data_IF_172088227885
#
_entry.id   IF_172088227885
#
_cell.length_a   1.000
_cell.length_b   1.000
_cell.length_c   1.000
_cell.angle_alpha   90.00
_cell.angle_beta   90.00
_cell.angle_gamma   90.00
#
_symmetry.space_group_name_H-M   'P 1'
#
loop_
_entity.id
_entity.type
_entity.pdbx_description
1 polymer ?
#
# COMPACT_ATOMS: atom_id res chain seq x y z
N UNK A 1 76.40 -12.59 -63.82
CA UNK A 1 75.18 -13.56 -64.03
C UNK A 1 74.90 -14.26 -62.50
N UNK A 2 73.55 -13.98 -62.08
CA UNK A 2 72.81 -15.07 -61.84
C UNK A 2 73.15 -16.01 -60.33
N UNK A 3 72.88 -16.35 -59.77
CA UNK A 3 71.50 -16.08 -59.72
C UNK A 3 70.60 -16.72 -57.91
N UNK A 4 69.69 -16.09 -57.54
CA UNK A 4 69.15 -16.21 -55.66
C UNK A 4 67.89 -17.20 -55.55
N UNK A 5 67.82 -17.83 -54.31
CA UNK A 5 66.96 -18.42 -53.77
C UNK A 5 66.99 -20.28 -54.53
N UNK A 6 66.33 -20.67 -53.72
CA UNK A 6 64.95 -21.77 -52.89
C UNK A 6 65.51 -22.49 -51.96
N UNK A 7 64.91 -22.79 -50.47
CA UNK A 7 64.28 -24.37 -49.87
C UNK A 7 63.61 -23.91 -49.27
N UNK A 8 62.33 -24.91 -50.42
CA UNK A 8 61.07 -24.91 -49.61
C UNK A 8 61.25 -26.47 -48.87
N UNK A 9 60.83 -26.35 -47.83
CA UNK A 9 60.13 -27.81 -46.99
C UNK A 9 59.24 -28.00 -47.93
N UNK A 10 58.79 -29.63 -47.91
CA UNK A 10 57.66 -30.28 -47.94
C UNK A 10 56.80 -30.59 -46.86
N UNK A 11 55.59 -30.22 -46.99
CA UNK A 11 54.70 -30.70 -45.73
C UNK A 11 54.24 -31.89 -46.44
N UNK A 12 54.66 -33.04 -45.39
CA UNK A 12 53.83 -34.28 -46.09
C UNK A 12 51.99 -34.29 -45.27
N UNK A 13 51.08 -34.25 -46.49
CA UNK A 13 49.33 -34.55 -46.01
C UNK A 13 49.39 -35.76 -45.42
N UNK A 14 48.42 -36.29 -44.66
CA UNK A 14 48.08 -37.47 -43.98
C UNK A 14 47.23 -38.15 -45.39
N UNK A 15 47.48 -39.83 -45.88
CA UNK A 15 46.86 -40.27 -46.97
C UNK A 15 46.43 -41.09 -45.68
N UNK A 16 45.27 -41.41 -46.07
CA UNK A 16 44.11 -42.78 -45.98
C UNK A 16 45.16 -43.60 -45.98
N UNK A 17 44.82 -44.39 -44.42
CA UNK A 17 45.47 -46.00 -44.54
C UNK A 17 44.01 -46.81 -43.85
N UNK A 18 43.94 -47.37 -44.65
CA UNK A 18 42.75 -48.39 -44.44
C UNK A 18 43.45 -49.54 -42.93
N UNK A 19 42.92 -49.38 -42.03
CA UNK A 19 43.26 -49.85 -40.26
C UNK A 19 43.41 -48.69 -39.21
N UNK A 20 42.89 -47.22 -39.70
CA UNK A 20 43.49 -46.20 -38.49
C UNK A 20 41.75 -45.54 -37.95
N UNK A 21 42.15 -44.67 -37.03
CA UNK A 21 40.76 -44.35 -36.58
C UNK A 21 39.83 -44.07 -37.48
N UNK A 22 39.91 -43.71 -38.67
CA UNK A 22 39.46 -43.17 -40.23
C UNK A 22 38.07 -44.18 -40.34
N UNK A 23 38.86 -45.60 -40.20
CA UNK A 23 38.09 -46.72 -40.31
C UNK A 23 37.01 -46.77 -39.55
N UNK A 24 36.85 -45.77 -37.92
CA UNK A 24 36.29 -46.22 -37.32
C UNK A 24 35.01 -44.98 -37.02
N UNK A 25 35.49 -44.26 -37.70
CA UNK A 25 34.58 -42.75 -38.28
C UNK A 25 33.34 -43.29 -39.60
N UNK A 26 34.13 -44.52 -40.43
CA UNK A 26 33.27 -44.96 -41.30
C UNK A 26 32.04 -46.16 -40.36
N UNK A 27 32.26 -46.33 -39.30
CA UNK A 27 31.54 -47.20 -38.96
C UNK A 27 30.71 -47.27 -38.37
N UNK A 28 30.55 -46.35 -37.29
CA UNK A 28 29.92 -45.58 -36.47
C UNK A 28 29.37 -43.82 -37.30
N UNK A 29 28.68 -43.72 -37.84
CA UNK A 29 28.11 -42.62 -39.19
C UNK A 29 28.19 -41.35 -38.81
N UNK A 30 29.49 -41.06 -39.55
CA UNK A 30 29.87 -40.00 -39.74
C UNK A 30 29.00 -38.34 -40.30
N UNK A 31 27.87 -39.31 -40.76
CA UNK A 31 26.66 -38.52 -41.16
C UNK A 31 26.39 -36.99 -39.74
N UNK A 32 26.44 -37.21 -39.26
CA UNK A 32 26.25 -36.55 -37.92
C UNK A 32 27.54 -35.99 -36.77
N UNK A 33 28.92 -35.96 -37.88
CA UNK A 33 30.09 -35.31 -37.35
C UNK A 33 29.89 -33.59 -37.01
N UNK A 34 30.75 -33.43 -35.39
CA UNK A 34 30.28 -32.15 -35.57
C UNK A 34 31.17 -30.85 -36.61
N UNK A 35 32.00 -31.60 -36.62
CA UNK A 35 32.56 -31.04 -38.24
C UNK A 35 31.46 -30.60 -39.32
N UNK A 36 31.32 -31.34 -39.86
CA UNK A 36 30.32 -31.72 -41.26
C UNK A 36 28.80 -30.26 -40.41
N UNK A 37 28.75 -30.83 -39.17
CA UNK A 37 27.52 -29.78 -38.93
C UNK A 37 27.86 -28.40 -38.54
N UNK A 38 28.78 -27.98 -38.69
CA UNK A 38 29.86 -26.69 -38.08
C UNK A 38 29.87 -26.52 -39.64
N UNK A 39 30.34 -27.24 -40.26
CA UNK A 39 30.30 -26.18 -42.34
C UNK A 39 29.03 -26.19 -42.71
N UNK A 40 28.25 -26.92 -42.47
CA UNK A 40 26.93 -26.91 -43.04
C UNK A 40 26.11 -25.70 -42.42
N UNK A 41 26.47 -25.56 -41.25
CA UNK A 41 25.68 -24.09 -40.29
C UNK A 41 26.78 -22.92 -41.00
N UNK A 42 28.10 -23.31 -41.61
CA UNK A 42 28.77 -22.27 -41.87
C UNK A 42 28.20 -21.93 -43.60
N UNK A 43 28.16 -22.90 -44.05
CA UNK A 43 27.27 -22.79 -45.45
C UNK A 43 25.91 -22.12 -45.49
N UNK A 44 25.32 -21.92 -44.53
CA UNK A 44 23.76 -21.65 -44.50
C UNK A 44 24.18 -19.88 -44.18
N UNK A 45 25.13 -19.94 -43.24
CA UNK A 45 25.32 -18.71 -42.81
C UNK A 45 25.65 -17.90 -44.12
N UNK A 46 26.31 -18.11 -44.91
CA UNK A 46 27.21 -17.59 -45.98
C UNK A 46 26.23 -17.53 -46.97
N UNK A 47 25.53 -18.46 -46.90
CA UNK A 47 24.04 -17.85 -48.27
C UNK A 47 23.10 -16.70 -47.81
N UNK A 48 23.32 -16.32 -46.69
CA UNK A 48 22.08 -15.31 -46.24
C UNK A 48 22.80 -13.87 -46.50
N UNK A 49 21.82 -12.98 -46.68
CA UNK A 49 21.62 -11.38 -46.54
C UNK A 49 22.53 -10.38 -45.97
N UNK A 50 22.90 -9.70 -46.20
CA UNK A 50 23.20 -8.82 -44.72
C UNK A 50 21.96 -8.22 -44.09
N UNK A 51 20.89 -8.01 -44.40
CA UNK A 51 19.66 -7.94 -43.79
C UNK A 51 18.85 -9.11 -42.80
N UNK A 52 19.63 -10.56 -43.83
CA UNK A 52 18.63 -11.62 -43.38
C UNK A 52 19.88 -12.19 -41.87
N UNK A 53 21.03 -11.30 -41.84
CA UNK A 53 21.84 -11.14 -40.83
C UNK A 53 21.58 -10.74 -39.31
N UNK A 54 21.30 -9.74 -40.03
CA UNK A 54 20.93 -8.77 -38.93
C UNK A 54 19.37 -8.90 -38.47
N UNK A 55 19.77 -9.64 -37.34
CA UNK A 55 18.05 -10.05 -36.26
C UNK A 55 17.62 -8.57 -35.97
N UNK A 56 16.31 -7.78 -36.41
CA UNK A 56 15.62 -6.77 -35.79
C UNK A 56 15.59 -7.00 -34.27
N UNK A 57 16.21 -5.90 -33.54
CA UNK A 57 16.05 -5.26 -32.40
C UNK A 57 15.10 -6.54 -31.22
N UNK A 58 13.82 -6.44 -32.09
CA UNK A 58 12.62 -6.65 -31.50
C UNK A 58 11.95 -7.73 -31.94
N UNK A 59 13.63 -8.49 -32.25
CA UNK A 59 12.83 -10.33 -32.75
C UNK A 59 12.33 -10.81 -31.51
N UNK A 60 11.50 -11.46 -31.81
CA UNK A 60 11.05 -12.46 -30.08
C UNK A 60 12.42 -13.63 -30.44
N UNK A 61 12.87 -13.73 -28.78
CA UNK A 61 13.87 -15.00 -29.36
C UNK A 61 12.86 -16.30 -29.26
N UNK A 62 12.83 -16.81 -30.40
CA UNK A 62 12.39 -18.06 -30.75
C UNK A 62 13.68 -19.10 -30.30
N UNK A 63 13.47 -19.94 -29.23
CA UNK A 63 14.01 -21.05 -28.83
C UNK A 63 14.08 -21.95 -29.70
N UNK A 64 15.24 -22.00 -30.81
CA UNK A 64 15.46 -22.54 -31.58
C UNK A 64 16.41 -23.79 -32.22
N UNK A 65 15.93 -24.20 -30.39
CA UNK A 65 17.10 -25.55 -29.82
C UNK A 65 15.61 -26.63 -29.83
N UNK A 66 15.53 -27.71 -31.61
CA UNK A 66 14.68 -28.42 -31.29
C UNK A 66 15.26 -29.36 -30.13
N UNK A 67 14.61 -29.21 -29.10
CA UNK A 67 14.93 -30.31 -28.39
C UNK A 67 13.98 -31.62 -28.16
N UNK A 68 13.12 -31.62 -29.32
CA UNK A 68 12.20 -33.28 -29.76
C UNK A 68 12.76 -34.50 -29.52
N UNK A 69 14.21 -34.67 -29.68
CA UNK A 69 15.24 -35.80 -29.80
C UNK A 69 15.80 -35.96 -28.46
N UNK A 70 16.06 -35.09 -27.46
CA UNK A 70 16.75 -35.14 -26.43
C UNK A 70 15.65 -35.63 -25.35
N UNK A 71 16.65 -36.57 -24.96
CA UNK A 71 15.75 -37.32 -23.40
C UNK A 71 15.86 -36.30 -22.25
N UNK A 72 15.08 -35.32 -22.13
CA UNK A 72 15.34 -34.68 -20.86
C UNK A 72 15.68 -35.23 -19.38
N UNK A 73 16.48 -35.30 -18.72
CA UNK A 73 16.52 -36.13 -17.59
C UNK A 73 15.75 -35.19 -16.28
N UNK A 74 14.77 -36.19 -16.12
CA UNK A 74 13.50 -35.74 -14.79
C UNK A 74 13.97 -36.24 -13.34
N UNK A 75 13.22 -35.54 -12.47
CA UNK A 75 13.66 -35.60 -11.30
C UNK A 75 12.72 -36.95 -10.60
N UNK A 76 11.69 -37.13 -11.81
CA UNK A 76 10.94 -38.19 -10.88
C UNK A 76 10.80 -39.60 -12.23
N UNK A 77 11.58 -39.67 -12.96
CA UNK A 77 11.61 -40.80 -13.24
C UNK A 77 13.30 -41.13 -13.19
N UNK A 78 13.53 -42.33 -13.00
CA UNK A 78 15.26 -42.97 -13.03
C UNK A 78 15.75 -43.31 -14.37
N UNK A 79 16.95 -42.96 -14.41
CA UNK A 79 17.80 -43.05 -15.88
C UNK A 79 17.56 -44.87 -16.52
N UNK A 80 16.86 -44.45 -17.87
CA UNK A 80 16.86 -45.63 -18.69
C UNK A 80 18.31 -46.47 -18.43
N UNK A 81 18.21 -47.99 -18.70
CA UNK A 81 19.32 -48.49 -18.88
C UNK A 81 19.81 -48.93 -20.46
N UNK A 82 19.14 -47.95 -20.99
CA UNK A 82 19.70 -47.30 -22.08
C UNK A 82 21.12 -45.86 -22.23
N UNK A 83 20.61 -45.70 -21.35
CA UNK A 83 22.21 -44.36 -21.04
C UNK A 83 23.27 -45.04 -21.40
N UNK A 84 24.12 -44.00 -21.41
CA UNK A 84 25.18 -44.39 -21.54
C UNK A 84 25.79 -44.52 -19.82
N UNK A 85 25.92 -43.31 -19.24
CA UNK A 85 25.76 -43.06 -17.79
C UNK A 85 25.78 -44.21 -16.93
N UNK A 86 24.08 -45.19 -17.16
CA UNK A 86 23.91 -45.72 -16.68
C UNK A 86 24.83 -47.61 -16.59
N UNK A 87 24.75 -47.43 -17.99
CA UNK A 87 25.68 -48.50 -18.19
C UNK A 87 27.00 -48.61 -17.96
N UNK A 88 27.59 -47.39 -17.10
CA UNK A 88 29.01 -47.22 -17.08
C UNK A 88 29.22 -47.49 -15.69
N UNK A 89 27.92 -46.62 -15.10
CA UNK A 89 27.93 -47.18 -13.11
C UNK A 89 27.41 -48.68 -12.87
N UNK A 90 27.02 -49.37 -13.60
CA UNK A 90 26.50 -50.79 -13.93
C UNK A 90 28.20 -51.74 -13.92
N UNK A 91 28.75 -51.34 -14.80
CA UNK A 91 29.90 -51.69 -14.74
C UNK A 91 30.81 -51.77 -13.84
N UNK A 92 30.58 -50.67 -12.59
CA UNK A 92 31.52 -50.13 -11.79
C UNK A 92 31.20 -51.09 -10.31
N UNK A 93 30.13 -51.82 -10.58
CA UNK A 93 29.76 -52.21 -9.73
C UNK A 93 28.28 -51.65 -8.99
N UNK A 94 28.09 -50.43 -9.41
CA UNK A 94 26.73 -50.32 -8.96
C UNK A 94 25.27 -50.79 -9.31
N UNK A 95 24.43 -51.06 -8.86
CA UNK A 95 23.39 -52.01 -8.62
C UNK A 95 21.87 -50.73 -8.52
N UNK A 96 21.39 -50.77 -10.19
CA UNK A 96 20.06 -50.37 -9.13
C UNK A 96 18.99 -49.85 -8.29
N UNK A 97 18.64 -49.09 -7.85
CA UNK A 97 17.98 -49.05 -6.47
C UNK A 97 19.15 -49.01 -5.18
N UNK A 98 20.40 -48.79 -5.71
CA UNK A 98 21.45 -49.09 -4.41
C UNK A 98 21.86 -47.50 -4.24
N UNK A 99 21.78 -46.93 -3.09
CA UNK A 99 22.62 -46.16 -2.38
C UNK A 99 24.15 -46.02 -3.43
N UNK A 100 25.21 -44.98 -3.67
CA UNK A 100 26.10 -44.96 -3.69
C UNK A 100 27.11 -45.12 -2.28
N UNK A 101 28.14 -45.26 -2.39
CA UNK A 101 29.41 -45.77 -1.42
C UNK A 101 29.27 -46.88 -0.39
N UNK A 102 30.71 -47.09 -0.23
CA UNK A 102 31.58 -48.21 0.69
C UNK A 102 30.41 -49.20 1.08
N UNK A 103 29.28 -48.82 1.51
CA UNK A 103 28.59 -49.45 2.12
C UNK A 103 26.99 -49.12 1.55
N UNK A 104 26.75 -48.66 0.60
CA UNK A 104 25.95 -48.29 -0.19
C UNK A 104 25.10 -46.93 0.61
N UNK A 105 25.44 -45.90 1.28
CA UNK A 105 24.87 -45.50 2.23
C UNK A 105 24.42 -44.04 1.60
N UNK A 106 24.73 -43.83 0.18
CA UNK A 106 24.34 -42.84 -0.15
C UNK A 106 22.84 -42.65 -0.32
N UNK A 107 22.46 -41.32 -0.78
CA UNK A 107 20.77 -40.86 -0.95
C UNK A 107 20.83 -41.55 -2.43
N UNK A 108 19.58 -42.65 -2.66
CA UNK A 108 19.02 -43.01 -3.49
C UNK A 108 18.14 -42.24 -4.39
N UNK A 109 17.24 -41.32 -4.04
CA UNK A 109 16.39 -40.37 -4.69
C UNK A 109 17.18 -39.42 -4.74
N UNK A 110 16.76 -38.53 -5.94
CA UNK A 110 17.57 -36.97 -5.86
C UNK A 110 17.05 -36.07 -4.72
N UNK A 111 17.39 -35.47 -4.58
CA UNK A 111 17.36 -34.32 -3.18
C UNK A 111 16.42 -33.46 -4.14
N UNK A 112 14.64 -33.33 -4.08
CA UNK A 112 13.85 -32.42 -4.53
C UNK A 112 14.47 -30.88 -4.28
N UNK A 113 13.97 -29.95 -5.21
CA UNK A 113 14.53 -28.59 -4.80
C UNK A 113 13.21 -27.88 -5.60
N UNK A 114 12.20 -26.81 -4.67
CA UNK A 114 11.00 -26.22 -4.97
C UNK A 114 12.55 -24.65 -5.78
N UNK A 115 11.64 -24.30 -6.82
CA UNK A 115 12.17 -23.53 -7.76
C UNK A 115 11.19 -21.99 -6.93
N UNK A 116 11.64 -21.59 -6.14
CA UNK A 116 10.79 -19.99 -6.18
C UNK A 116 10.99 -18.91 -6.98
N UNK A 117 9.36 -19.05 -7.80
CA UNK A 117 9.23 -18.36 -8.70
C UNK A 117 8.36 -17.26 -8.26
N UNK A 118 8.74 -16.89 -7.18
CA UNK A 118 7.65 -15.82 -6.43
C UNK A 118 8.82 -14.90 -5.69
N UNK A 119 8.40 -13.64 -5.99
CA UNK A 119 8.81 -12.16 -5.42
C UNK A 119 8.25 -12.01 -3.58
N UNK A 120 7.70 -12.65 -2.58
CA UNK A 120 7.70 -12.90 -1.55
C UNK A 120 8.68 -13.71 -0.64
N UNK A 121 8.47 -12.79 0.47
CA UNK A 121 9.68 -12.89 1.63
C UNK A 121 9.40 -14.81 1.82
N UNK A 122 10.79 -15.54 2.41
CA UNK A 122 11.00 -16.68 2.44
C UNK A 122 9.99 -16.81 4.26
N UNK A 123 8.91 -17.73 4.43
CA UNK A 123 8.22 -17.63 5.49
C UNK A 123 6.69 -17.00 5.20
N UNK A 124 6.69 -16.05 4.52
CA UNK A 124 5.55 -15.57 4.63
C UNK A 124 4.53 -16.35 3.78
N UNK A 125 4.36 -17.41 2.72
CA UNK A 125 3.90 -18.40 2.18
C UNK A 125 2.88 -18.88 3.74
N UNK A 126 3.96 -19.40 4.57
CA UNK A 126 3.38 -20.34 5.43
C UNK A 126 2.17 -19.64 6.26
N UNK A 127 2.57 -18.50 6.46
CA UNK A 127 1.83 -16.97 7.43
C UNK A 127 0.33 -16.95 6.60
N UNK A 128 0.60 -16.53 5.16
CA UNK A 128 -0.62 -16.32 4.68
C UNK A 128 -1.58 -17.49 4.49
N UNK A 129 -1.12 -18.57 4.54
CA UNK A 129 -1.74 -20.05 4.51
C UNK A 129 -2.55 -20.50 5.84
N UNK A 130 -1.92 -20.34 6.91
CA UNK A 130 -2.35 -19.98 8.22
C UNK A 130 -3.44 -19.43 8.53
N UNK A 131 -3.05 -17.77 8.00
CA UNK A 131 -4.36 -17.12 8.28
C UNK A 131 -5.47 -16.96 7.25
N UNK A 132 -5.07 -17.60 6.06
CA UNK A 132 -6.20 -18.22 5.30
C UNK A 132 -7.42 -19.64 5.68
N UNK A 133 -6.57 -20.41 6.30
CA UNK A 133 -7.25 -21.65 6.94
C UNK A 133 -7.83 -20.69 7.95
N UNK A 134 -7.11 -19.97 8.79
CA UNK A 134 -7.87 -19.32 10.41
C UNK A 134 -9.04 -18.96 9.92
N UNK A 135 -9.10 -18.16 9.02
CA UNK A 135 -10.49 -17.33 7.98
C UNK A 135 -11.37 -18.29 7.25
N UNK A 136 -10.89 -19.45 6.80
CA UNK A 136 -11.59 -20.13 6.29
C UNK A 136 -12.45 -21.08 6.84
N UNK A 137 -12.08 -21.83 8.02
CA UNK A 137 -12.30 -22.40 9.01
C UNK A 137 -13.82 -22.71 9.92
N UNK A 138 -13.71 -21.11 10.53
CA UNK A 138 -15.29 -20.62 10.90
C UNK A 138 -15.78 -19.98 9.63
N UNK A 139 -17.27 -20.08 9.69
CA UNK A 139 -18.09 -19.12 9.11
C UNK A 139 -18.11 -17.98 9.63
N UNK A 140 -17.87 -16.98 9.44
CA UNK A 140 -17.74 -15.97 10.09
C UNK A 140 -19.40 -15.81 10.51
N UNK A 141 -19.96 -15.32 12.23
CA UNK A 141 -20.94 -15.93 12.10
C UNK A 141 -22.26 -13.94 11.88
N UNK A 142 -23.23 -14.58 11.67
CA UNK A 142 -23.83 -13.17 11.10
C UNK A 142 -23.65 -12.36 12.62
N UNK A 143 -23.61 -10.91 13.21
CA UNK A 143 -23.19 -10.14 14.14
C UNK A 143 -24.36 -10.55 14.70
N UNK A 144 -25.97 -10.25 14.52
CA UNK A 144 -26.98 -10.78 15.07
C UNK A 144 -26.92 -12.26 15.40
N UNK A 145 -26.53 -13.08 15.05
CA UNK A 145 -26.63 -14.08 15.59
C UNK A 145 -25.42 -14.49 16.98
N UNK A 146 -24.39 -13.81 16.64
CA UNK A 146 -23.43 -13.55 17.93
C UNK A 146 -23.91 -12.85 18.98
N UNK A 147 -25.12 -11.74 18.86
CA UNK A 147 -25.83 -10.81 19.64
C UNK A 147 -26.55 -11.64 19.93
N UNK A 148 -27.58 -12.69 20.14
CA UNK A 148 -27.95 -13.77 20.47
C UNK A 148 -27.66 -14.82 21.00
N UNK A 149 -26.34 -15.20 21.10
CA UNK A 149 -25.97 -16.05 21.90
C UNK A 149 -24.85 -15.66 22.99
N UNK A 150 -24.59 -14.53 22.89
CA UNK A 150 -23.91 -13.72 23.47
C UNK A 150 -24.25 -13.75 25.45
N UNK A 151 -23.33 -13.78 26.76
CA UNK A 151 -23.61 -13.87 28.20
C UNK A 151 -23.99 -12.45 28.38
N UNK A 152 -24.89 -12.20 29.19
CA UNK A 152 -25.20 -10.65 29.89
C UNK A 152 -23.37 -9.61 29.62
N UNK A 153 -23.15 -10.30 30.56
CA UNK A 153 -21.13 -9.72 30.89
C UNK A 153 -20.78 -8.77 29.22
N UNK A 154 -20.45 -10.16 28.08
CA UNK A 154 -20.12 -9.69 26.76
C UNK A 154 -20.62 -8.41 26.23
N UNK A 155 -22.45 -8.35 26.11
CA UNK A 155 -23.44 -7.64 26.01
C UNK A 155 -23.20 -6.56 26.82
N UNK A 156 -22.73 -6.28 28.14
CA UNK A 156 -21.99 -4.94 28.69
C UNK A 156 -21.02 -4.53 28.44
N UNK A 157 -20.07 -5.29 27.89
CA UNK A 157 -18.74 -4.88 27.24
C UNK A 157 -18.85 -4.16 26.07
N UNK A 158 -19.73 -4.86 25.05
CA UNK A 158 -20.23 -4.09 23.55
C UNK A 158 -20.95 -2.73 23.84
N UNK A 159 -22.00 -2.59 24.68
CA UNK A 159 -22.57 -1.34 25.23
C UNK A 159 -21.74 -0.37 25.57
N UNK A 160 -20.46 -0.52 26.50
CA UNK A 160 -19.58 -0.04 27.28
C UNK A 160 -18.48 0.36 25.91
N UNK A 161 -18.12 -0.12 24.67
CA UNK A 161 -17.46 -0.28 23.61
C UNK A 161 -18.26 1.11 22.62
N UNK A 162 -19.50 0.67 22.53
CA UNK A 162 -20.34 1.50 21.72
C UNK A 162 -21.08 2.48 22.18
N UNK A 163 -21.02 2.58 23.74
CA UNK A 163 -20.50 4.11 24.18
C UNK A 163 -19.51 5.05 24.38
N UNK A 164 -18.24 4.48 24.39
CA UNK A 164 -16.93 4.71 23.88
C UNK A 164 -16.54 5.28 22.95
N UNK A 165 -17.09 4.72 21.89
CA UNK A 165 -17.42 5.00 19.96
C UNK A 165 -18.50 6.39 19.94
N UNK A 166 -19.42 6.10 20.62
CA UNK A 166 -20.18 7.62 20.42
C UNK A 166 -19.52 8.88 21.16
N UNK A 167 -18.95 8.51 22.59
CA UNK A 167 -18.42 9.11 23.22
C UNK A 167 -17.10 10.23 22.17
N UNK A 168 -16.29 8.92 21.32
CA UNK A 168 -15.26 9.44 21.00
C UNK A 168 -15.51 10.80 19.61
N UNK A 169 -16.98 10.09 18.84
CA UNK A 169 -17.65 10.29 17.55
C UNK A 169 -18.07 12.20 18.08
N UNK A 170 -18.62 12.08 19.40
CA UNK A 170 -19.11 13.50 19.86
C UNK A 170 -17.37 13.85 19.96
N UNK A 171 -16.72 13.92 20.58
CA UNK A 171 -15.43 14.02 20.79
C UNK A 171 -14.83 15.18 19.60
N UNK A 172 -14.96 14.34 18.45
CA UNK A 172 -14.08 14.59 17.12
C UNK A 172 -15.31 15.42 16.39
N UNK A 173 -16.59 15.33 16.56
CA UNK A 173 -17.58 16.34 16.28
C UNK A 173 -17.20 17.88 16.84
N UNK A 174 -17.48 17.95 18.11
CA UNK A 174 -16.77 19.05 19.03
C UNK A 174 -15.63 19.44 18.27
N UNK A 175 -14.90 18.65 17.92
CA UNK A 175 -13.59 19.27 17.94
C UNK A 175 -13.56 19.58 16.05
N UNK A 176 -14.53 19.55 15.44
CA UNK A 176 -14.73 20.00 14.36
C UNK A 176 -16.10 21.18 14.03
N UNK A 177 -16.29 21.37 14.94
CA UNK A 177 -17.62 22.26 15.33
C UNK A 177 -16.70 23.72 15.01
N UNK A 178 -15.60 23.88 15.18
CA UNK A 178 -14.98 24.88 15.17
C UNK A 178 -13.91 25.66 13.56
N UNK A 179 -14.06 24.11 12.84
CA UNK A 179 -13.81 24.09 11.43
C UNK A 179 -14.66 24.13 10.74
N UNK A 180 -16.11 24.70 11.31
CA UNK A 180 -17.32 24.90 10.29
C UNK A 180 -17.61 26.68 9.87
N UNK A 181 -17.79 27.00 8.85
CA UNK A 181 -18.19 28.35 8.22
C UNK A 181 -19.54 28.15 8.37
N UNK A 182 -20.46 29.55 9.30
CA UNK A 182 -21.46 29.67 9.24
C UNK A 182 -22.29 30.42 7.99
N UNK A 183 -21.38 31.33 7.23
CA UNK A 183 -22.05 32.13 6.36
C UNK A 183 -21.93 31.18 5.23
N UNK A 184 -21.05 29.73 4.88
CA UNK A 184 -21.15 28.87 4.20
C UNK A 184 -21.49 27.71 4.40
N UNK A 185 -21.94 27.37 5.59
CA UNK A 185 -22.24 26.06 6.26
C UNK A 185 -21.68 25.09 5.23
N UNK A 186 -20.20 25.23 5.69
CA UNK A 186 -19.39 24.08 5.24
C UNK A 186 -18.76 23.62 6.47
N UNK A 187 -18.21 22.32 6.05
CA UNK A 187 -17.14 21.75 7.29
C UNK A 187 -16.29 21.11 6.87
N UNK A 188 -14.77 21.83 7.42
CA UNK A 188 -13.95 21.12 6.92
C UNK A 188 -13.09 20.50 8.28
N UNK A 189 -12.27 19.42 7.69
CA UNK A 189 -11.32 18.53 8.69
C UNK A 189 -10.46 18.67 9.20
N UNK A 190 -9.17 19.38 8.35
CA UNK A 190 -8.38 20.07 8.24
C UNK A 190 -8.65 21.58 8.84
N UNK A 191 -7.63 22.17 9.41
CA UNK A 191 -7.37 24.01 9.78
C UNK A 191 -6.98 24.30 8.29
N UNK A 192 -6.02 23.88 8.09
CA UNK A 192 -5.35 24.66 6.85
C UNK A 192 -6.77 24.56 5.60
N UNK A 193 -7.26 23.93 5.62
CA UNK A 193 -8.55 23.95 4.61
C UNK A 193 -9.95 25.29 5.13
N UNK A 194 -9.91 24.86 5.87
CA UNK A 194 -10.66 25.59 7.08
C UNK A 194 -10.18 27.51 6.40
N UNK A 195 -9.14 27.38 7.07
CA UNK A 195 -8.05 28.95 6.22
C UNK A 195 -8.44 29.44 5.11
N UNK A 196 -8.49 28.12 4.31
CA UNK A 196 -8.00 28.74 2.78
C UNK A 196 -9.74 29.21 2.18
N UNK A 197 -10.26 28.26 3.05
CA UNK A 197 -11.69 28.86 2.56
C UNK A 197 -12.17 30.08 3.34
N UNK A 198 -11.73 30.87 4.08
CA UNK A 198 -12.12 32.32 4.66
C UNK A 198 -11.31 33.11 3.94
N UNK A 199 -10.37 32.63 3.09
CA UNK A 199 -9.70 33.64 2.29
C UNK A 199 -10.00 33.62 1.33
N UNK A 200 -11.06 32.71 0.40
CA UNK A 200 -11.09 32.73 -0.77
C UNK A 200 -12.10 33.53 -1.43
N UNK A 201 -12.39 33.81 -2.56
CA UNK A 201 -13.16 35.10 -3.07
C UNK A 201 -14.58 35.24 -2.52
N UNK A 202 -14.94 34.26 -3.07
CA UNK A 202 -16.89 33.66 -2.54
C UNK A 202 -16.59 33.89 -1.50
N UNK A 203 -15.88 33.52 -0.33
CA UNK A 203 -16.28 33.36 0.91
C UNK A 203 -16.63 34.98 1.37
N UNK A 204 -15.71 36.06 1.15
CA UNK A 204 -14.98 37.29 1.20
C UNK A 204 -16.41 37.94 0.57
N UNK A 205 -16.89 37.72 -0.46
CA UNK A 205 -17.95 38.28 -0.99
C UNK A 205 -19.43 38.08 -0.22
N UNK A 206 -19.44 36.51 0.50
CA UNK A 206 -20.83 36.15 1.13
C UNK A 206 -20.41 36.89 2.23
N UNK A 207 -19.68 37.43 2.93
CA UNK A 207 -19.18 38.21 4.48
C UNK A 207 -19.57 39.28 3.62
N UNK A 208 -19.44 40.05 2.96
CA UNK A 208 -18.84 41.19 2.63
C UNK A 208 -20.86 41.34 2.49
N UNK A 209 -21.59 40.45 2.19
CA UNK A 209 -22.84 40.67 1.46
C UNK A 209 -24.03 40.40 2.97
N UNK A 210 -23.80 39.95 3.75
CA UNK A 210 -23.98 39.47 4.86
C UNK A 210 -23.85 40.69 6.05
N UNK A 211 -22.75 41.51 5.89
CA UNK A 211 -22.27 42.22 6.96
C UNK A 211 -23.47 43.63 6.44
N UNK A 212 -23.20 44.05 4.97
CA UNK A 212 -24.43 44.79 4.40
C UNK A 212 -25.84 44.87 4.83
N UNK A 213 -26.55 43.56 4.88
CA UNK A 213 -27.66 43.45 5.37
C UNK A 213 -27.68 43.48 6.89
N UNK A 214 -26.62 42.83 7.68
CA UNK A 214 -27.00 43.35 9.10
C UNK A 214 -26.98 44.52 9.55
N UNK A 215 -25.89 45.51 8.78
CA UNK A 215 -25.70 47.19 8.39
C UNK A 215 -27.12 47.93 8.31
N UNK A 216 -27.48 47.24 7.36
CA UNK A 216 -29.23 47.83 7.00
C UNK A 216 -30.05 47.52 7.56
N UNK A 217 -30.05 46.49 8.78
CA UNK A 217 -31.12 45.81 9.16
C UNK A 217 -31.09 46.76 10.52
N UNK A 218 -29.71 47.39 11.24
CA UNK A 218 -29.21 47.57 12.00
C UNK A 218 -29.72 49.18 11.81
N UNK A 219 -29.29 49.31 10.87
CA UNK A 219 -30.23 50.98 10.54
C UNK A 219 -31.44 51.38 10.96
N UNK A 220 -32.57 50.49 9.65
CA UNK A 220 -34.03 50.57 9.92
C UNK A 220 -34.55 49.77 11.32
N UNK A 221 -33.62 49.25 12.45
CA UNK A 221 -33.91 48.59 13.70
C UNK A 221 -33.53 49.99 14.47
N UNK A 222 -32.40 50.57 14.24
CA UNK A 222 -32.72 51.63 15.43
C UNK A 222 -33.11 52.96 15.26
N UNK A 223 -34.09 53.24 13.46
CA UNK A 223 -34.70 54.39 13.84
C UNK A 223 -36.00 53.43 14.05
N UNK A 224 -36.53 52.54 13.63
CA UNK A 224 -37.71 52.13 14.33
C UNK A 224 -37.35 52.14 16.06
N UNK A 225 -36.71 51.48 16.30
CA UNK A 225 -36.32 52.09 18.24
C UNK A 225 -36.24 53.19 18.61
N UNK A 226 -35.93 53.87 17.83
CA UNK A 226 -35.61 55.57 18.21
C UNK A 226 -36.91 55.91 18.27
N UNK A 227 -37.70 55.82 16.87
CA UNK A 227 -39.46 55.85 17.06
C UNK A 227 -40.07 55.50 18.12
N UNK A 228 -39.87 54.35 17.97
CA UNK A 228 -40.41 53.61 19.58
C UNK A 228 -40.53 54.44 20.89
N UNK A 229 -39.30 54.89 21.60
CA UNK A 229 -38.66 55.29 22.42
C UNK A 229 -39.31 56.77 22.69
N UNK A 230 -39.26 57.28 21.27
CA UNK A 230 -39.93 59.14 21.23
C UNK A 230 -41.28 59.02 21.45
N UNK A 231 -42.17 57.85 20.56
CA UNK A 231 -43.70 57.59 21.29
C UNK A 231 -43.48 57.15 22.46
N UNK A 232 -42.88 56.67 23.40
CA UNK A 232 -42.84 56.50 24.54
C UNK A 232 -42.85 57.56 25.54
N UNK A 233 -41.75 58.44 24.92
CA UNK A 233 -41.68 60.05 25.65
C UNK A 233 -42.85 60.25 25.55
N UNK A 234 -43.36 60.74 24.48
CA UNK A 234 -44.53 61.30 24.09
C UNK A 234 -45.66 61.20 24.90
N UNK A 235 -45.45 60.13 25.02
CA UNK A 235 -47.12 59.03 26.22
C UNK A 235 -46.48 59.72 27.73
N UNK A 236 -45.19 59.73 27.95
CA UNK A 236 -44.88 59.99 29.45
C UNK A 236 -45.39 61.22 29.60
N UNK A 237 -45.03 62.39 28.44
CA UNK A 237 -45.23 64.00 28.93
C UNK A 237 -46.81 64.14 28.94
N UNK A 238 -47.49 63.42 28.02
CA UNK A 238 -49.00 63.82 27.57
C UNK A 238 -49.60 63.07 29.24
N UNK A 239 -49.18 61.88 29.65
CA UNK A 239 -49.28 61.49 31.11
C UNK A 239 -49.05 62.28 32.54
N UNK A 240 -47.85 63.19 32.45
CA UNK A 240 -47.35 64.22 33.58
C UNK A 240 -48.39 65.38 33.21
N UNK A 241 -48.23 65.99 31.91
CA UNK A 241 -49.47 66.77 31.49
C UNK A 241 -50.65 66.76 31.72
N UNK A 242 -51.38 65.62 31.53
CA UNK A 242 -52.99 65.47 32.51
C UNK A 242 -52.80 65.53 34.08
N UNK A 243 -51.58 65.24 34.90
CA UNK A 243 -51.45 65.45 35.96
C UNK A 243 -51.08 67.10 36.66
N UNK A 244 -52.07 67.87 36.36
CA UNK A 244 -52.22 69.17 37.58
C UNK A 244 -52.01 68.64 39.09
N UNK A 245 -51.25 70.03 39.76
CA UNK A 245 -50.23 69.67 41.04
C UNK A 245 -51.64 69.84 42.35
N UNK A 246 -51.52 69.01 43.49
CA UNK A 246 -52.03 69.06 44.58
C UNK A 246 -51.16 69.03 45.49
N UNK A 247 -51.35 69.68 46.88
CA UNK A 247 -50.71 70.32 47.75
C UNK A 247 -49.75 68.86 48.47
N UNK A 248 -48.76 69.33 49.18
CA UNK A 248 -47.80 68.25 50.02
C UNK A 248 -48.12 67.53 51.12
N UNK A 249 -47.54 66.44 50.79
CA UNK A 249 -47.77 65.38 52.55
C UNK A 249 -46.38 64.60 52.22
N UNK A 250 -46.15 64.77 53.86
CA UNK A 250 -44.87 64.52 54.72
C UNK A 250 -44.09 63.56 53.96
N UNK A 251 -42.45 64.11 54.63
CA UNK A 251 -41.13 63.23 54.73
C UNK A 251 -41.12 61.73 54.87
N UNK A 252 -40.30 61.47 54.31
CA UNK A 252 -40.11 60.07 54.14
C UNK A 252 -38.99 59.63 54.78
N UNK A 253 -38.54 59.20 55.59
CA UNK A 253 -37.40 59.12 56.59
C UNK A 253 -35.89 58.33 55.83
N UNK A 254 -35.17 58.62 56.52
CA UNK A 254 -33.23 58.20 56.17
C UNK A 254 -33.55 56.86 55.43
N UNK A 255 -32.79 56.65 54.70
CA UNK A 255 -32.19 55.33 54.06
C UNK A 255 -31.41 54.82 54.96
N UNK A 256 -31.21 53.76 55.14
CA UNK A 256 -30.22 52.58 55.23
C UNK A 256 -30.11 51.82 54.26
N UNK A 257 -29.15 52.32 53.19
CA UNK A 257 -28.50 51.60 52.13
C UNK A 257 -27.49 50.58 52.25
N UNK A 258 -28.01 49.12 52.36
CA UNK A 258 -27.10 48.13 52.66
C UNK A 258 -26.71 48.23 51.37
N UNK A 259 -25.46 48.41 51.02
CA UNK A 259 -24.44 48.17 49.57
C UNK A 259 -23.30 47.09 50.06
N UNK A 260 -24.19 45.54 49.42
CA UNK A 260 -23.99 44.25 49.01
C UNK A 260 -23.71 44.65 47.64
N UNK A 261 -22.32 45.18 47.33
CA UNK A 261 -21.76 44.52 45.53
C UNK A 261 -21.25 43.07 45.54
N UNK A 262 -21.27 42.15 44.97
CA UNK A 262 -21.15 41.13 45.23
C UNK A 262 -19.63 41.02 44.63
N UNK A 263 -18.68 40.45 45.50
CA UNK A 263 -17.37 40.49 45.74
C UNK A 263 -17.15 39.08 44.36
N UNK A 264 -17.26 38.87 43.36
CA UNK A 264 -16.56 37.32 42.94
C UNK A 264 -15.32 37.27 43.57
N UNK A 265 -15.37 36.30 44.45
CA UNK A 265 -13.88 35.51 45.51
C UNK A 265 -13.16 34.67 44.70
N UNK A 266 -12.14 35.20 43.95
CA UNK A 266 -10.84 34.52 43.14
C UNK A 266 -10.03 33.71 44.32
N UNK A 267 -10.29 32.29 43.80
CA UNK A 267 -10.09 31.35 44.93
C UNK A 267 -8.60 31.15 44.21
N UNK A 268 -7.55 31.41 44.88
CA UNK A 268 -6.19 31.41 44.59
C UNK A 268 -5.62 29.87 45.25
N UNK A 269 -6.03 28.81 45.24
CA UNK A 269 -5.16 27.79 45.65
C UNK A 269 -3.93 28.05 45.55
N UNK A 270 -2.66 28.33 46.75
CA UNK A 270 -1.45 27.71 46.78
C UNK A 270 -1.79 26.48 47.16
N UNK A 271 -0.72 25.84 46.17
CA UNK A 271 -0.04 24.13 46.36
C UNK A 271 1.07 24.67 47.61
N UNK A 272 1.24 23.66 48.80
CA UNK A 272 2.23 23.73 49.50
C UNK A 272 3.69 23.50 48.69
N UNK A 273 4.75 24.27 49.11
CA UNK A 273 6.16 23.73 48.95
C UNK A 273 6.19 21.82 49.49
N UNK A 274 7.22 21.36 48.42
CA UNK A 274 7.72 20.08 49.04
C UNK A 274 8.76 20.79 49.63
N UNK A 275 9.04 20.16 50.85
CA UNK A 275 10.21 20.15 52.16
C UNK A 275 11.75 19.36 51.18
N UNK A 276 12.23 19.93 50.26
CA UNK A 276 13.26 18.76 49.91
C UNK A 276 14.12 18.21 51.11
N UNK A 277 13.75 17.27 51.91
CA UNK A 277 15.27 16.42 52.13
C UNK A 277 16.28 15.81 50.98
#
# INVERSE_FOLDING_TARGET
MRANATAAGKAAGWRHVQGGLGGVAARYGAENSIQRVNEERARQYAMLTEEEKSMPIDAPLTDDLDLSNTDMASMDQPIPGSNIGFRMLQKLGWKAGSGLGRRQQGIIDPIRFDVKEEVLGVGAESHYREMSKMTTSERKRLESESQLNETPEQAAVREAKAEQRRRQDQNVQDELSNLRCTLCNKQYTKAIEYQAHLDSYDHNHRKRFADMRRDHRVESGATSAAAAEDRMLAKRIAAAAKAEPSAPAPAPKALEQNDERPVLKFSFKAKPKAKRR
#
